data_IF_866012368046
#
_entry.id   IF_866012368046
#
_cell.length_a   1.000
_cell.length_b   1.000
_cell.length_c   1.000
_cell.angle_alpha   90.00
_cell.angle_beta   90.00
_cell.angle_gamma   90.00
#
_symmetry.space_group_name_H-M   'P 1'
#
loop_
_entity.id
_entity.type
_entity.pdbx_description
1 polymer ?
#
# COMPACT_ATOMS: atom_id res chain seq x y z
N UNK A 1 -44.69 -21.99 -19.08
CA UNK A 1 -43.85 -22.09 -17.97
C UNK A 1 -42.39 -21.40 -18.35
N UNK A 2 -41.93 -20.42 -17.87
CA UNK A 2 -41.67 -19.76 -16.16
C UNK A 2 -40.61 -20.42 -15.86
N UNK A 3 -39.13 -20.05 -16.03
CA UNK A 3 -39.35 -19.25 -14.73
C UNK A 3 -37.60 -18.52 -15.11
N UNK A 4 -37.63 -17.06 -14.72
CA UNK A 4 -37.01 -16.36 -14.06
C UNK A 4 -35.25 -16.54 -14.29
N UNK A 5 -34.80 -15.52 -14.58
CA UNK A 5 -33.82 -14.69 -13.54
C UNK A 5 -32.30 -15.64 -13.46
N UNK A 6 -31.19 -15.53 -13.70
CA UNK A 6 -30.42 -14.66 -12.44
C UNK A 6 -28.99 -14.14 -12.56
N UNK A 7 -28.96 -13.15 -12.54
CA UNK A 7 -27.58 -12.44 -11.81
C UNK A 7 -26.36 -12.66 -13.03
N UNK A 8 -26.05 -11.56 -13.51
CA UNK A 8 -24.80 -10.55 -13.61
C UNK A 8 -24.04 -11.01 -12.95
N UNK A 9 -22.41 -12.07 -13.13
CA UNK A 9 -21.51 -11.92 -12.26
C UNK A 9 -20.25 -11.10 -13.08
N UNK A 10 -20.27 -10.09 -13.14
CA UNK A 10 -18.99 -9.10 -13.64
C UNK A 10 -18.05 -9.63 -12.08
N UNK A 11 -17.49 -10.55 -12.09
CA UNK A 11 -16.18 -10.75 -10.97
C UNK A 11 -15.31 -9.48 -11.45
N UNK A 12 -15.07 -8.20 -10.98
CA UNK A 12 -14.05 -7.25 -11.04
C UNK A 12 -13.11 -7.97 -10.19
N UNK A 13 -12.46 -9.01 -10.27
CA UNK A 13 -11.43 -9.40 -9.83
C UNK A 13 -10.58 -7.98 -10.38
N UNK A 14 -10.43 -7.10 -9.14
CA UNK A 14 -9.19 -5.99 -9.34
C UNK A 14 -8.18 -6.25 -9.01
N UNK A 15 -7.21 -6.97 -9.61
CA UNK A 15 -6.30 -7.45 -9.16
C UNK A 15 -5.38 -6.33 -8.57
N UNK A 16 -5.00 -6.39 -7.56
CA UNK A 16 -4.28 -5.60 -6.69
C UNK A 16 -3.22 -6.41 -7.21
N UNK A 17 -2.33 -5.87 -8.02
CA UNK A 17 -1.37 -5.99 -8.49
C UNK A 17 -0.36 -5.93 -7.40
N UNK A 18 0.39 -6.85 -6.74
CA UNK A 18 1.60 -6.97 -5.74
C UNK A 18 2.26 -5.70 -5.36
N UNK A 19 1.64 -4.44 -4.80
CA UNK A 19 2.38 -3.39 -5.46
C UNK A 19 3.41 -3.46 -3.94
N UNK A 20 4.19 -2.82 -3.85
CA UNK A 20 5.89 -2.85 -3.20
C UNK A 20 6.75 -1.88 -3.07
N UNK A 21 6.90 -1.51 -2.14
CA UNK A 21 8.36 -0.02 -2.16
C UNK A 21 9.27 -0.80 -2.25
N UNK A 22 10.26 -0.54 -3.55
CA UNK A 22 11.39 -1.31 -3.73
C UNK A 22 12.93 -0.56 -3.53
N UNK A 23 12.04 1.22 -3.45
CA UNK A 23 13.19 1.70 -2.94
C UNK A 23 13.81 1.30 -1.33
N UNK A 24 15.05 1.91 -1.60
CA UNK A 24 15.76 1.24 -0.02
C UNK A 24 16.39 -0.21 -0.06
N UNK A 25 16.24 -1.16 -1.67
CA UNK A 25 16.76 -1.88 -1.29
C UNK A 25 15.42 -3.13 -0.79
N UNK A 26 14.49 -2.66 -0.84
CA UNK A 26 12.63 -3.12 -0.25
C UNK A 26 13.00 -2.63 1.37
N UNK A 27 13.95 -2.56 2.02
CA UNK A 27 13.50 -2.42 3.25
C UNK A 27 12.83 -1.27 3.58
N UNK A 28 12.28 -0.31 3.07
CA UNK A 28 11.30 0.26 3.36
C UNK A 28 9.53 -0.07 3.35
N UNK A 29 9.64 -1.36 2.54
CA UNK A 29 8.55 -2.34 2.87
C UNK A 29 8.16 -2.37 3.88
N UNK A 30 9.29 -2.83 4.56
CA UNK A 30 9.21 -3.74 5.98
C UNK A 30 8.40 -2.19 7.30
N UNK A 31 8.69 -1.64 6.77
CA UNK A 31 8.16 -0.17 7.70
C UNK A 31 7.15 0.26 7.60
N UNK A 32 6.69 0.08 6.00
CA UNK A 32 5.41 0.76 5.52
C UNK A 32 4.21 -0.44 6.54
N UNK A 33 4.68 -1.74 5.82
CA UNK A 33 3.61 -2.67 6.59
C UNK A 33 3.66 -2.65 7.86
N UNK A 34 4.30 -2.50 9.06
CA UNK A 34 4.51 -2.25 10.24
C UNK A 34 3.57 -1.23 10.43
N UNK A 35 4.14 0.26 10.39
CA UNK A 35 3.41 1.06 10.30
C UNK A 35 1.59 1.12 9.78
N UNK A 36 1.30 0.55 8.52
CA UNK A 36 -0.03 -0.11 8.32
C UNK A 36 -0.83 -0.55 9.11
N UNK A 37 0.07 -2.00 9.64
CA UNK A 37 -0.85 -2.54 10.94
C UNK A 37 -1.17 -2.10 12.11
N UNK A 38 0.01 -0.85 12.22
CA UNK A 38 -0.01 -0.26 13.75
C UNK A 38 -0.56 0.94 13.59
N UNK A 39 -1.31 1.74 12.48
CA UNK A 39 -1.81 3.39 12.19
C UNK A 39 -2.93 3.03 11.86
N UNK A 40 -3.61 2.03 11.32
CA UNK A 40 -4.54 1.88 10.38
C UNK A 40 -5.10 0.33 11.06
N UNK A 41 -6.61 -0.23 10.51
CA UNK A 41 -6.84 -1.08 10.24
C UNK A 41 -6.27 -2.22 9.24
N UNK A 42 -6.00 -1.56 8.43
CA UNK A 42 -5.46 -2.48 6.66
C UNK A 42 -4.84 -3.74 7.46
N UNK A 43 -4.65 -4.89 6.38
CA UNK A 43 -3.67 -5.40 6.44
C UNK A 43 -2.07 -5.37 5.83
N UNK A 44 -1.23 -5.72 6.01
CA UNK A 44 0.42 -5.81 5.78
C UNK A 44 0.25 -5.89 4.05
N UNK A 45 0.78 -5.07 3.17
CA UNK A 45 0.46 -5.07 1.76
C UNK A 45 -0.56 -4.72 1.42
N UNK A 46 -1.87 -4.51 2.33
CA UNK A 46 -2.68 -4.02 1.28
C UNK A 46 -2.89 -2.63 0.82
N UNK A 47 -2.71 -2.30 -0.46
CA UNK A 47 -2.36 -0.59 -0.71
C UNK A 47 -3.42 -0.33 -1.47
N UNK A 48 -4.70 -1.27 -1.47
CA UNK A 48 -6.02 -0.61 -1.98
C UNK A 48 -6.62 0.02 -0.17
N UNK A 49 -6.28 -0.44 0.45
CA UNK A 49 -6.60 -0.23 1.52
C UNK A 49 -5.71 0.79 2.16
N UNK A 50 -4.57 0.55 2.65
CA UNK A 50 -3.44 1.36 3.02
C UNK A 50 -3.19 2.76 2.34
N UNK A 51 -3.66 3.18 1.06
CA UNK A 51 -3.82 4.39 0.29
C UNK A 51 -4.87 5.26 0.32
N UNK A 52 -5.54 4.83 1.52
CA UNK A 52 -6.41 5.60 2.28
C UNK A 52 -6.23 6.20 3.61
N UNK A 53 -5.30 5.91 3.79
CA UNK A 53 -4.28 6.68 4.91
C UNK A 53 -3.30 6.72 4.82
N UNK A 54 -2.89 7.02 4.07
CA UNK A 54 -1.47 6.79 3.74
C UNK A 54 -1.03 7.89 4.62
N UNK A 55 -1.39 8.99 5.10
CA UNK A 55 -0.93 10.30 5.77
C UNK A 55 -0.80 9.44 6.91
N UNK A 56 -1.44 8.77 7.95
CA UNK A 56 -0.88 7.89 8.83
C UNK A 56 0.24 7.31 9.10
N UNK A 57 0.16 5.97 7.43
CA UNK A 57 1.02 5.51 7.73
C UNK A 57 2.59 5.91 6.55
N UNK A 58 2.66 7.07 6.67
CA UNK A 58 3.77 7.49 6.39
C UNK A 58 4.17 8.48 7.72
N UNK A 59 3.69 9.52 8.53
CA UNK A 59 4.03 9.76 9.53
C UNK A 59 4.37 8.65 10.77
N UNK A 60 3.43 6.80 10.86
CA UNK A 60 3.99 6.12 11.58
C UNK A 60 5.67 5.84 10.71
N UNK A 61 5.70 5.43 9.34
CA UNK A 61 6.55 4.64 8.95
C UNK A 61 7.92 5.86 8.59
N UNK A 62 7.69 6.82 9.00
CA UNK A 62 8.85 8.26 8.53
C UNK A 62 10.02 7.47 9.28
N UNK A 63 9.99 7.77 10.79
CA UNK A 63 11.21 7.12 11.40
C UNK A 63 12.11 6.26 11.27
N UNK A 64 10.94 5.04 10.65
CA UNK A 64 12.06 3.50 10.38
C UNK A 64 12.12 3.54 8.85
N UNK A 65 11.21 4.28 8.31
CA UNK A 65 12.22 4.38 6.59
C UNK A 65 13.53 5.36 6.52
N UNK A 66 13.80 5.93 7.51
CA UNK A 66 15.14 6.99 7.54
C UNK A 66 16.42 6.27 8.36
N UNK A 67 15.78 5.86 9.06
CA UNK A 67 16.74 4.50 10.02
C UNK A 67 17.01 3.37 9.17
N UNK A 68 15.82 2.72 8.55
CA UNK A 68 16.67 1.61 7.36
C UNK A 68 17.07 1.94 6.36
N UNK A 69 16.69 3.14 5.57
CA UNK A 69 17.39 3.61 4.51
C UNK A 69 19.25 4.31 4.87
N UNK A 70 19.21 4.90 5.78
CA UNK A 70 20.76 5.09 6.02
C UNK A 70 20.26 6.45 6.10
N UNK A 71 19.68 7.23 5.24
CA UNK A 71 19.66 8.67 4.85
C UNK A 71 18.26 9.13 4.27
N UNK A 72 17.57 10.52 4.10
CA UNK A 72 16.44 10.89 4.23
C UNK A 72 16.33 11.21 2.83
N UNK A 73 17.42 11.30 1.79
CA UNK A 73 17.34 11.42 0.45
C UNK A 73 16.65 9.78 -0.16
N UNK A 74 17.10 8.68 0.42
CA UNK A 74 16.29 7.27 -0.06
C UNK A 74 15.24 7.16 0.99
N UNK A 75 15.24 7.76 1.84
CA UNK A 75 13.51 7.48 2.35
C UNK A 75 12.61 8.63 1.75
N UNK A 76 12.65 9.65 0.94
CA UNK A 76 12.41 10.10 0.35
C UNK A 76 11.85 9.64 -1.12
N UNK A 77 12.78 8.49 -1.85
CA UNK A 77 12.68 7.86 -2.97
C UNK A 77 11.53 6.74 -2.46
N UNK A 78 11.50 6.33 -1.12
CA UNK A 78 10.63 5.46 -0.98
C UNK A 78 9.24 6.23 -0.64
N UNK A 79 8.96 7.03 -0.35
CA UNK A 79 8.06 7.91 -0.17
C UNK A 79 7.30 7.98 -1.64
N UNK A 80 8.23 9.06 -2.57
CA UNK A 80 7.59 8.64 -3.66
C UNK A 80 6.85 7.33 -4.37
N UNK A 81 7.93 6.33 -4.48
CA UNK A 81 7.35 5.06 -4.73
C UNK A 81 6.01 4.82 -4.24
N UNK A 82 6.06 5.01 -2.95
CA UNK A 82 4.57 4.74 -2.37
C UNK A 82 3.34 5.52 -3.01
N UNK A 83 3.75 7.02 -3.15
CA UNK A 83 2.98 7.25 -3.53
C UNK A 83 2.02 7.38 -4.97
N UNK A 84 3.38 6.72 -5.87
CA UNK A 84 3.14 6.26 -7.33
C UNK A 84 2.28 5.27 -7.22
N UNK A 85 2.52 4.20 -6.61
CA UNK A 85 1.72 3.02 -6.17
C UNK A 85 0.34 3.44 -5.77
N UNK A 86 -0.07 4.34 -4.39
CA UNK A 86 -1.19 4.44 -4.29
C UNK A 86 -2.17 5.67 -5.83
N UNK A 87 -1.31 6.17 -6.72
CA UNK A 87 -1.85 6.79 -8.10
C UNK A 87 -2.67 5.44 -8.82
N UNK A 88 -2.00 4.35 -8.86
CA UNK A 88 -2.18 3.37 -9.77
C UNK A 88 -3.39 2.38 -9.17
N UNK A 89 -3.46 2.51 -7.54
CA UNK A 89 -4.54 1.95 -7.09
C UNK A 89 -6.10 2.95 -6.67
N UNK A 90 -6.42 3.85 -7.86
CA UNK A 90 -7.51 4.39 -7.49
C UNK A 90 -8.81 3.69 -8.74
#
# INVERSE_FOLDING_TARGET
>A
MQFSSIFSLAILASGAAAAGVTACNGKAQGCIDQATTSATSCRAGDWACGCKYMDKIQQAATSCVINACGNINSAMGAAQEARSICAQQK
#
